data_IF_349077364139
#
_entry.id   IF_349077364139
#
_cell.length_a   1.000
_cell.length_b   1.000
_cell.length_c   1.000
_cell.angle_alpha   90.00
_cell.angle_beta   90.00
_cell.angle_gamma   90.00
#
_symmetry.space_group_name_H-M   'P 1'
#
loop_
_entity.id
_entity.type
_entity.pdbx_description
1 polymer ?
#
# COMPACT_ATOMS: atom_id res chain seq x y z
N UNK A 1 -60.99 44.03 -2.68
CA UNK A 1 -58.93 44.68 -2.73
C UNK A 1 -59.21 45.22 -4.20
N UNK A 2 -59.40 46.93 -3.73
CA UNK A 2 -59.18 48.02 -5.10
C UNK A 2 -58.59 47.12 -6.24
N UNK A 3 -58.62 47.70 -7.36
CA UNK A 3 -58.45 47.42 -8.30
C UNK A 3 -56.86 47.71 -8.52
N UNK A 4 -56.73 49.02 -8.21
CA UNK A 4 -55.53 49.90 -7.88
C UNK A 4 -54.13 48.90 -6.86
N UNK A 5 -54.97 47.92 -6.24
CA UNK A 5 -53.78 46.92 -4.98
C UNK A 5 -53.40 45.75 -6.55
N UNK A 6 -54.43 45.76 -7.20
CA UNK A 6 -53.88 44.73 -7.96
C UNK A 6 -53.15 45.00 -8.86
N UNK A 7 -53.37 46.16 -9.42
CA UNK A 7 -52.39 46.35 -10.87
C UNK A 7 -51.28 46.50 -9.91
N UNK A 8 -50.86 47.22 -8.80
CA UNK A 8 -49.55 47.18 -7.67
C UNK A 8 -49.10 46.22 -7.66
N UNK A 9 -49.82 45.24 -7.41
CA UNK A 9 -49.29 43.95 -7.00
C UNK A 9 -48.26 43.00 -8.33
N UNK A 10 -49.44 42.97 -9.66
CA UNK A 10 -49.13 43.13 -10.83
C UNK A 10 -47.39 43.42 -11.15
N UNK A 11 -47.79 45.06 -11.00
CA UNK A 11 -46.39 45.24 -11.62
C UNK A 11 -45.14 44.81 -10.41
N UNK A 12 -45.53 44.39 -8.89
CA UNK A 12 -44.34 44.18 -8.12
C UNK A 12 -44.03 42.31 -8.51
N UNK A 13 -44.70 41.37 -9.26
CA UNK A 13 -45.00 40.63 -9.44
C UNK A 13 -44.02 40.70 -10.98
N UNK A 14 -44.32 41.36 -11.76
CA UNK A 14 -43.64 41.43 -13.08
C UNK A 14 -41.98 42.24 -12.92
N UNK A 15 -41.41 42.91 -11.90
CA UNK A 15 -40.19 43.55 -11.38
C UNK A 15 -39.74 42.20 -11.03
N UNK A 16 -40.38 41.45 -10.06
CA UNK A 16 -39.83 40.39 -9.96
C UNK A 16 -39.13 38.99 -10.59
N UNK A 17 -39.90 39.17 -11.88
CA UNK A 17 -40.34 38.08 -12.78
C UNK A 17 -38.67 38.46 -13.36
N UNK A 18 -38.75 39.88 -14.13
CA UNK A 18 -37.70 40.46 -14.63
C UNK A 18 -36.24 40.31 -13.69
N UNK A 19 -36.18 40.94 -12.41
CA UNK A 19 -34.88 40.30 -11.63
C UNK A 19 -34.37 38.91 -11.69
N UNK A 20 -35.17 38.32 -11.53
CA UNK A 20 -34.88 36.64 -11.87
C UNK A 20 -34.76 36.48 -13.10
N UNK A 21 -35.23 36.72 -13.72
CA UNK A 21 -34.70 36.34 -15.52
C UNK A 21 -33.43 37.03 -15.82
N UNK A 22 -33.11 38.10 -15.11
CA UNK A 22 -31.76 38.84 -15.66
C UNK A 22 -30.87 37.85 -14.31
N UNK A 23 -30.84 37.29 -13.57
CA UNK A 23 -30.51 36.53 -12.42
C UNK A 23 -30.10 35.26 -12.75
N UNK A 24 -30.79 34.62 -13.76
CA UNK A 24 -31.35 33.58 -14.70
C UNK A 24 -29.96 33.80 -15.79
N UNK A 25 -30.47 35.16 -16.75
CA UNK A 25 -29.63 35.25 -18.14
C UNK A 25 -27.78 35.33 -17.48
N UNK A 26 -27.59 36.00 -16.32
CA UNK A 26 -26.60 36.09 -15.57
C UNK A 26 -26.16 34.62 -15.20
N UNK A 27 -26.54 33.74 -14.86
CA UNK A 27 -25.86 32.38 -14.29
C UNK A 27 -25.77 31.61 -15.46
N UNK A 28 -27.11 31.46 -16.88
CA UNK A 28 -26.90 31.16 -17.57
C UNK A 28 -25.62 31.97 -18.65
N UNK A 29 -25.08 32.78 -18.57
CA UNK A 29 -23.79 33.32 -19.11
C UNK A 29 -22.30 32.89 -18.54
N UNK A 30 -22.56 32.66 -17.36
CA UNK A 30 -21.78 32.17 -16.20
C UNK A 30 -21.45 30.47 -16.53
N UNK A 31 -22.37 29.87 -17.22
CA UNK A 31 -22.58 28.45 -17.37
C UNK A 31 -21.58 28.21 -18.86
N UNK A 32 -21.80 29.20 -19.61
CA UNK A 32 -21.62 29.37 -21.53
C UNK A 32 -20.66 30.01 -21.24
N UNK A 33 -19.47 30.87 -20.83
CA UNK A 33 -18.24 31.28 -21.09
C UNK A 33 -16.72 30.29 -20.73
N UNK A 34 -17.19 29.61 -20.13
CA UNK A 34 -15.95 28.32 -19.71
C UNK A 34 -15.90 27.63 -21.23
N UNK A 35 -15.31 27.54 -22.40
CA UNK A 35 -14.74 26.71 -23.20
C UNK A 35 -15.12 24.94 -22.64
N UNK A 36 -16.38 24.78 -23.17
CA UNK A 36 -16.64 22.76 -23.34
C UNK A 36 -15.37 22.14 -23.19
N UNK A 37 -14.31 22.67 -22.86
CA UNK A 37 -13.11 21.72 -22.27
C UNK A 37 -12.96 19.61 -22.15
N UNK A 38 -12.59 19.40 -22.68
CA UNK A 38 -12.46 17.62 -22.64
C UNK A 38 -12.33 17.74 -20.72
N UNK A 39 -13.76 17.25 -20.58
CA UNK A 39 -13.58 16.52 -18.58
C UNK A 39 -14.29 17.87 -18.09
N UNK A 40 -15.56 17.44 -16.95
CA UNK A 40 -16.02 18.41 -16.36
C UNK A 40 -14.64 18.39 -15.19
N UNK A 41 -14.25 19.50 -14.38
CA UNK A 41 -13.10 19.71 -13.38
C UNK A 41 -13.37 18.46 -12.59
N UNK A 42 -14.54 18.32 -12.07
CA UNK A 42 -15.02 16.93 -11.05
C UNK A 42 -14.31 15.68 -11.75
N UNK A 43 -14.86 15.16 -12.36
CA UNK A 43 -14.31 14.18 -13.31
C UNK A 43 -12.80 14.04 -13.53
N UNK A 44 -12.55 15.14 -14.10
CA UNK A 44 -10.56 15.27 -13.52
C UNK A 44 -9.81 15.08 -12.47
N UNK A 45 -10.88 15.85 -11.11
CA UNK A 45 -10.19 15.23 -9.72
C UNK A 45 -10.35 13.93 -9.17
N UNK A 46 -11.48 13.03 -9.79
CA UNK A 46 -11.76 11.77 -9.88
C UNK A 46 -10.54 10.98 -10.63
N UNK A 47 -10.48 11.41 -11.81
CA UNK A 47 -9.57 10.09 -12.64
C UNK A 47 -8.17 10.06 -12.14
N UNK A 48 -7.74 11.58 -11.41
CA UNK A 48 -6.27 11.72 -10.90
C UNK A 48 -6.34 11.12 -9.59
N UNK A 49 -7.62 10.88 -9.07
CA UNK A 49 -6.89 10.13 -7.89
C UNK A 49 -7.01 8.76 -8.07
N UNK A 50 -7.86 8.29 -9.26
CA UNK A 50 -7.92 6.70 -9.39
C UNK A 50 -6.41 6.32 -10.05
N UNK A 51 -5.71 6.80 -10.69
CA UNK A 51 -4.53 7.03 -11.28
C UNK A 51 -3.23 6.63 -9.98
N UNK A 52 -3.53 7.69 -8.77
CA UNK A 52 -3.14 7.36 -7.95
C UNK A 52 -3.19 6.22 -7.43
N UNK A 53 -4.40 6.30 -6.88
CA UNK A 53 -5.11 4.64 -6.17
C UNK A 53 -3.92 3.28 -7.00
N UNK A 54 -4.15 3.10 -8.36
CA UNK A 54 -3.51 2.29 -8.74
C UNK A 54 -2.26 2.30 -8.90
N UNK A 55 -1.72 3.47 -8.92
CA UNK A 55 -0.18 3.24 -8.81
C UNK A 55 0.09 2.96 -7.41
N UNK A 56 -0.44 3.48 -6.56
CA UNK A 56 -0.34 2.55 -5.10
C UNK A 56 -0.67 1.33 -4.81
N UNK A 57 -1.54 1.08 -5.68
CA UNK A 57 -1.91 -0.78 -5.46
C UNK A 57 -0.75 -1.60 -6.48
N UNK A 58 -0.61 -0.75 -7.29
CA UNK A 58 0.58 -1.46 -8.11
C UNK A 58 1.87 -1.41 -7.68
N UNK A 59 2.38 -0.31 -7.18
CA UNK A 59 3.72 -0.89 -6.20
C UNK A 59 3.34 -1.55 -5.14
N UNK A 60 2.26 -1.76 -4.13
CA UNK A 60 2.13 -2.54 -3.09
C UNK A 60 2.34 -3.99 -3.31
N UNK A 61 1.83 -4.23 -4.88
CA UNK A 61 1.67 -5.48 -5.38
C UNK A 61 3.07 -6.39 -5.43
N UNK A 62 3.51 -5.36 -5.81
CA UNK A 62 5.26 -5.45 -6.55
C UNK A 62 5.75 -5.87 -5.17
N UNK A 63 5.95 -5.33 -4.23
CA UNK A 63 6.59 -5.25 -2.35
C UNK A 63 6.38 -6.92 -2.07
N UNK A 64 4.85 -7.10 -2.09
CA UNK A 64 4.66 -8.15 -1.90
C UNK A 64 4.50 -9.60 -2.50
N UNK A 65 4.87 -9.33 -3.92
CA UNK A 65 5.43 -10.84 -4.77
C UNK A 65 6.54 -10.33 -4.61
N UNK A 66 7.60 -9.33 -4.15
CA UNK A 66 9.03 -9.82 -3.45
C UNK A 66 8.92 -10.41 -2.91
N UNK A 67 8.15 -9.73 -1.83
CA UNK A 67 8.24 -10.17 -0.05
C UNK A 67 8.04 -12.12 -0.34
N UNK A 68 6.70 -12.16 -0.98
CA UNK A 68 6.35 -13.84 -1.38
C UNK A 68 7.66 -14.86 -2.06
N UNK A 69 8.06 -14.33 -2.82
CA UNK A 69 9.31 -14.32 -3.19
C UNK A 69 10.94 -15.06 -2.05
N UNK A 70 10.60 -13.91 -1.53
CA UNK A 70 11.52 -13.82 -0.21
C UNK A 70 11.04 -14.99 0.74
N UNK A 71 9.76 -15.38 1.23
CA UNK A 71 9.42 -16.31 1.72
C UNK A 71 9.19 -17.44 1.23
N UNK A 72 9.04 -17.56 -0.05
CA UNK A 72 9.44 -19.11 -0.76
C UNK A 72 10.12 -19.68 -0.70
N UNK A 73 11.37 -18.87 -1.13
CA UNK A 73 13.12 -19.25 -0.35
C UNK A 73 13.58 -19.31 0.83
N UNK A 74 13.08 -18.87 1.68
CA UNK A 74 12.99 -19.35 2.95
C UNK A 74 12.52 -20.63 3.20
N UNK A 75 11.29 -20.56 3.02
CA UNK A 75 10.48 -21.91 3.35
C UNK A 75 11.18 -22.87 2.73
N UNK A 76 11.46 -23.27 1.56
CA UNK A 76 12.05 -24.43 0.61
C UNK A 76 14.08 -24.53 1.34
N UNK A 77 14.38 -23.20 1.78
CA UNK A 77 15.35 -23.42 2.57
C UNK A 77 15.49 -24.18 4.00
N UNK A 78 14.54 -23.39 4.90
CA UNK A 78 14.60 -24.12 6.09
C UNK A 78 13.39 -25.15 6.45
N UNK A 79 12.45 -25.45 5.64
CA UNK A 79 11.61 -26.92 5.39
C UNK A 79 10.12 -26.28 6.07
N UNK A 80 9.33 -27.04 6.46
CA UNK A 80 8.28 -27.19 7.43
C UNK A 80 8.99 -27.08 8.84
N UNK A 81 8.46 -26.34 9.84
CA UNK A 81 8.19 -27.00 11.23
C UNK A 81 7.86 -27.96 11.97
N UNK A 82 9.08 -28.34 12.15
CA UNK A 82 8.57 -29.93 13.13
C UNK A 82 8.21 -30.07 14.15
N UNK A 83 6.54 -31.24 13.64
CA UNK A 83 6.05 -30.71 14.69
C UNK A 83 6.43 -31.73 15.88
N UNK A 84 5.94 -30.61 17.69
CA UNK A 84 6.34 -31.17 18.66
C UNK A 84 5.31 -32.03 19.52
N UNK A 85 3.79 -31.78 19.17
CA UNK A 85 3.11 -32.59 20.15
C UNK A 85 3.17 -33.70 19.84
N UNK A 86 3.02 -34.55 21.01
CA UNK A 86 2.59 -35.95 21.38
C UNK A 86 3.94 -36.60 20.99
N UNK A 87 5.15 -36.07 21.03
CA UNK A 87 6.30 -36.76 21.09
C UNK A 87 7.02 -36.82 22.56
N UNK A 88 7.35 -38.30 22.14
CA UNK A 88 8.33 -38.62 23.63
C UNK A 88 9.48 -38.08 24.00
N UNK A 89 10.43 -37.79 25.07
CA UNK A 89 11.52 -37.68 25.21
C UNK A 89 12.41 -37.88 24.54
N UNK A 90 12.53 -39.23 24.12
CA UNK A 90 13.54 -39.88 22.93
C UNK A 90 13.30 -39.19 21.44
N UNK A 91 12.25 -38.67 21.12
CA UNK A 91 12.00 -38.12 19.89
C UNK A 91 12.39 -37.21 19.92
N UNK A 92 12.30 -36.13 20.80
CA UNK A 92 12.61 -34.97 21.04
C UNK A 92 14.32 -34.67 21.24
N UNK A 93 14.80 -35.46 21.78
CA UNK A 93 16.33 -36.07 21.85
C UNK A 93 16.89 -36.20 20.39
N UNK A 94 16.26 -37.17 19.42
CA UNK A 94 16.78 -37.47 18.31
C UNK A 94 16.05 -36.08 17.31
N UNK A 95 15.73 -35.47 17.63
CA UNK A 95 15.22 -33.90 16.35
C UNK A 95 16.33 -33.51 16.83
N UNK A 96 16.68 -32.89 17.92
CA UNK A 96 17.75 -31.86 18.69
C UNK A 96 19.18 -32.28 17.72
N UNK A 97 19.53 -33.91 18.03
CA UNK A 97 20.58 -34.27 17.10
C UNK A 97 20.57 -33.99 16.03
N UNK A 98 19.43 -34.62 15.30
CA UNK A 98 19.30 -34.03 13.73
C UNK A 98 19.59 -32.48 13.50
N UNK A 99 19.15 -31.66 14.12
CA UNK A 99 18.91 -29.77 14.08
C UNK A 99 20.80 -29.69 14.32
N UNK A 100 21.20 -30.21 15.00
CA UNK A 100 22.72 -29.94 15.17
C UNK A 100 23.74 -30.53 14.09
N UNK A 101 23.03 -31.87 13.89
CA UNK A 101 23.81 -32.21 12.65
C UNK A 101 23.71 -31.55 11.27
N UNK A 102 22.65 -30.94 11.00
CA UNK A 102 22.51 -30.15 10.05
C UNK A 102 23.15 -28.63 10.17
N UNK A 103 23.11 -28.38 11.30
CA UNK A 103 23.66 -26.93 11.68
C UNK A 103 25.36 -27.27 11.54
N UNK A 104 25.77 -28.32 11.87
CA UNK A 104 27.22 -28.75 11.37
C UNK A 104 27.68 -28.51 9.89
N UNK A 105 26.82 -29.56 8.76
CA UNK A 105 26.95 -29.47 7.89
C UNK A 105 26.76 -27.89 7.64
N UNK A 106 25.69 -27.30 7.92
CA UNK A 106 25.82 -26.32 7.05
C UNK A 106 27.21 -25.18 7.54
N UNK A 107 27.49 -25.34 8.60
CA UNK A 107 28.72 -24.60 8.96
C UNK A 107 30.01 -24.71 8.37
N UNK A 108 30.26 -26.23 7.94
CA UNK A 108 31.52 -26.70 7.77
C UNK A 108 31.35 -26.15 5.74
N UNK A 109 29.75 -26.25 5.48
CA UNK A 109 29.72 -25.85 3.43
C UNK A 109 29.94 -24.01 4.04
N UNK A 110 29.70 -23.35 5.20
CA UNK A 110 29.68 -22.05 5.36
C UNK A 110 31.24 -21.86 5.73
N UNK A 111 31.95 -22.88 5.89
CA UNK A 111 33.49 -22.39 6.39
C UNK A 111 34.39 -22.97 5.35
N UNK A 112 33.91 -23.80 4.21
CA UNK A 112 34.25 -24.02 2.89
C UNK A 112 34.88 -22.81 2.09
N UNK A 113 32.88 -22.40 1.88
CA UNK A 113 32.80 -21.21 0.99
C UNK A 113 33.36 -19.71 1.40
N UNK A 114 33.55 -19.66 2.57
CA UNK A 114 34.34 -18.55 3.27
C UNK A 114 35.71 -18.70 3.04
N UNK A 115 36.22 -20.00 3.06
CA UNK A 115 37.71 -20.32 3.04
C UNK A 115 38.06 -20.18 0.87
N UNK A 116 37.11 -20.36 0.37
CA UNK A 116 37.36 -20.69 -1.00
C UNK A 116 37.65 -18.99 -1.28
N UNK A 117 36.45 -17.65 -0.72
CA UNK A 117 36.74 -16.71 -0.66
C UNK A 117 37.52 -16.14 -0.24
N UNK A 118 38.07 -16.38 0.82
CA UNK A 118 39.48 -15.74 1.00
C UNK A 118 41.01 -15.83 0.21
N UNK A 119 40.31 -17.55 -0.31
CA UNK A 119 41.64 -17.80 -0.73
C UNK A 119 41.51 -17.30 -1.99
N UNK A 120 40.72 -16.30 -2.59
CA UNK A 120 40.35 -15.86 -4.05
C UNK A 120 40.72 -14.42 -3.75
N UNK A 121 40.31 -13.99 -2.27
CA UNK A 121 40.68 -12.76 -2.09
C UNK A 121 42.16 -12.38 -1.67
N UNK A 122 43.19 -13.35 -1.12
CA UNK A 122 44.04 -13.81 -0.68
C UNK A 122 45.32 -13.63 -2.29
N UNK A 123 45.07 -14.50 -3.27
CA UNK A 123 45.09 -14.34 -4.86
C UNK A 123 45.14 -13.17 -5.13
N UNK A 124 43.52 -12.47 -5.03
CA UNK A 124 44.02 -11.24 -5.68
C UNK A 124 44.48 -10.12 -4.88
N UNK A 125 44.72 -10.22 -3.14
CA UNK A 125 45.61 -9.62 -2.66
C UNK A 125 47.18 -9.62 -2.99
N UNK A 126 47.59 -10.96 -2.91
CA UNK A 126 48.70 -11.05 -3.48
C UNK A 126 49.02 -10.80 -5.31
N UNK A 127 48.34 -10.80 -5.95
CA UNK A 127 48.59 -10.27 -6.83
C UNK A 127 48.81 -8.74 -7.52
N UNK A 128 47.89 -8.35 -6.31
CA UNK A 128 47.69 -6.69 -6.15
C UNK A 128 49.04 -5.79 -5.12
N UNK A 129 49.40 -6.70 -4.55
CA UNK A 129 50.39 -6.97 -3.15
C UNK A 129 51.65 -7.14 -3.57
N UNK A 130 52.54 -6.14 -4.66
CA UNK A 130 53.99 -6.51 -4.94
C UNK A 130 54.98 -6.83 -3.51
N UNK A 131 55.06 -7.55 -2.66
CA UNK A 131 56.30 -7.89 -1.82
C UNK A 131 55.97 -9.55 -1.14
N UNK A 132 57.52 -9.31 -1.69
CA UNK A 132 58.42 -10.41 -1.40
C UNK A 132 58.85 -12.02 -2.30
N UNK A 133 59.89 -11.70 -2.18
CA UNK A 133 60.72 -12.56 -2.76
C UNK A 133 60.60 -14.31 -2.87
N UNK A 134 59.76 -14.93 -2.44
CA UNK A 134 59.22 -16.57 -2.07
C UNK A 134 58.16 -16.77 -3.26
N UNK A 135 57.59 -16.14 -3.95
CA UNK A 135 56.89 -16.23 -5.04
C UNK A 135 57.54 -17.43 -6.21
N UNK A 136 59.04 -16.59 -6.38
CA UNK A 136 59.96 -17.02 -7.44
C UNK A 136 60.47 -18.71 -7.68
N UNK A 137 60.20 -18.81 -5.86
CA UNK A 137 60.76 -20.53 -6.15
C UNK A 137 59.51 -21.59 -6.24
N UNK A 138 58.38 -21.01 -6.55
CA UNK A 138 57.01 -21.80 -6.95
C UNK A 138 56.93 -22.46 -8.40
N UNK A 139 56.97 -21.49 -8.88
CA UNK A 139 56.60 -20.83 -10.30
C UNK A 139 57.34 -22.02 -11.69
N UNK A 140 58.83 -22.51 -11.03
CA UNK A 140 59.16 -23.58 -11.96
C UNK A 140 58.78 -25.52 -11.77
N UNK A 141 57.88 -24.94 -11.11
CA UNK A 141 57.49 -27.22 -10.81
C UNK A 141 55.67 -27.18 -11.31
N UNK A 142 54.55 -26.38 -11.94
CA UNK A 142 53.82 -26.34 -12.71
C UNK A 142 53.90 -25.13 -13.79
N UNK A 143 53.58 -25.68 -14.90
CA UNK A 143 53.31 -24.54 -16.03
C UNK A 143 52.05 -24.75 -16.20
N UNK A 144 51.80 -25.97 -16.52
CA UNK A 144 49.31 -25.43 -16.23
C UNK A 144 49.26 -24.24 -15.28
N UNK A 145 49.77 -24.56 -14.44
CA UNK A 145 49.43 -23.53 -13.09
C UNK A 145 49.46 -22.30 -13.47
N UNK A 146 50.08 -21.76 -14.17
CA UNK A 146 51.09 -20.71 -14.79
C UNK A 146 49.99 -19.95 -15.54
N UNK A 147 50.24 -20.90 -16.30
CA UNK A 147 48.93 -20.90 -17.53
C UNK A 147 47.60 -20.58 -17.38
N UNK A 148 47.06 -21.59 -16.06
CA UNK A 148 45.50 -20.77 -15.59
C UNK A 148 45.64 -19.56 -15.04
N UNK A 149 46.44 -19.31 -14.05
CA UNK A 149 46.77 -18.04 -13.48
C UNK A 149 46.82 -16.64 -14.59
N UNK A 150 47.52 -16.81 -15.62
CA UNK A 150 47.31 -15.89 -16.47
C UNK A 150 46.60 -15.42 -17.16
N UNK A 151 45.62 -16.54 -17.36
CA UNK A 151 44.03 -16.24 -17.99
C UNK A 151 43.01 -16.09 -17.21
N UNK A 152 43.44 -16.08 -15.68
CA UNK A 152 42.19 -15.79 -14.63
C UNK A 152 42.76 -14.51 -14.27
N UNK A 153 43.81 -13.77 -14.64
CA UNK A 153 44.73 -12.68 -14.19
C UNK A 153 43.76 -11.59 -15.51
N UNK A 154 44.39 -11.93 -16.47
CA UNK A 154 43.69 -11.38 -18.06
C UNK A 154 42.08 -11.48 -17.64
N UNK A 155 41.26 -12.48 -16.97
CA UNK A 155 40.00 -12.31 -17.24
C UNK A 155 39.29 -11.30 -16.49
N UNK A 156 40.40 -11.12 -15.00
CA UNK A 156 39.93 -10.13 -13.57
C UNK A 156 40.17 -8.82 -14.37
N UNK A 157 41.52 -8.38 -15.23
CA UNK A 157 41.73 -6.86 -15.62
C UNK A 157 40.44 -6.99 -16.53
N UNK A 158 39.87 -7.78 -17.79
CA UNK A 158 38.89 -7.28 -18.09
C UNK A 158 37.70 -7.18 -17.53
N UNK A 159 37.32 -7.69 -16.50
CA UNK A 159 35.76 -7.98 -15.61
C UNK A 159 36.27 -6.48 -14.61
N UNK A 160 37.91 -6.07 -14.40
CA UNK A 160 37.44 -4.75 -13.63
C UNK A 160 37.30 -3.65 -14.28
N UNK A 161 37.82 -3.22 -15.83
CA UNK A 161 37.74 -2.69 -16.74
C UNK A 161 35.76 -2.69 -16.84
N UNK A 162 35.31 -3.23 -17.20
CA UNK A 162 34.07 -3.66 -17.84
C UNK A 162 33.57 -2.70 -16.49
N UNK A 163 33.44 -3.10 -15.32
CA UNK A 163 33.08 -2.95 -13.74
C UNK A 163 33.25 -1.45 -14.22
N UNK A 164 34.40 -0.63 -14.40
CA UNK A 164 34.55 0.10 -14.07
C UNK A 164 34.45 1.38 -15.08
N UNK A 165 33.75 0.99 -15.92
CA UNK A 165 33.18 2.01 -17.26
C UNK A 165 31.78 2.02 -16.80
N UNK A 166 30.99 0.82 -16.10
CA UNK A 166 30.09 0.59 -16.32
C UNK A 166 29.68 1.70 -14.70
N UNK A 167 30.21 1.80 -14.00
CA UNK A 167 30.81 2.17 -12.40
C UNK A 167 30.60 3.84 -12.86
N UNK A 168 31.45 4.21 -13.63
CA UNK A 168 31.76 5.72 -14.14
C UNK A 168 30.43 6.07 -14.71
N UNK A 169 29.86 5.35 -15.78
CA UNK A 169 28.91 5.52 -16.47
C UNK A 169 27.51 5.80 -15.52
N UNK A 170 27.58 5.03 -14.21
CA UNK A 170 26.22 4.96 -13.78
C UNK A 170 26.55 6.70 -12.47
N UNK A 171 27.94 6.74 -12.32
CA UNK A 171 28.20 7.88 -11.31
C UNK A 171 27.72 9.66 -12.20
N UNK A 172 28.25 9.46 -13.63
CA UNK A 172 27.88 9.77 -14.91
C UNK A 172 26.53 10.38 -14.95
N UNK A 173 26.16 9.35 -14.68
CA UNK A 173 24.73 9.58 -15.19
C UNK A 173 23.73 9.96 -13.95
N UNK A 174 24.12 9.82 -12.69
CA UNK A 174 23.71 10.29 -11.34
C UNK A 174 24.25 11.61 -11.34
N UNK A 175 25.25 12.46 -11.71
CA UNK A 175 26.01 13.68 -12.05
C UNK A 175 24.71 14.44 -13.00
N UNK A 176 24.65 14.08 -14.07
CA UNK A 176 23.55 14.67 -15.00
C UNK A 176 22.09 14.85 -14.40
N UNK A 177 21.79 13.52 -13.72
CA UNK A 177 20.51 13.95 -13.32
C UNK A 177 20.11 15.07 -12.30
N UNK A 178 21.78 15.21 -11.47
CA UNK A 178 21.83 16.11 -10.40
C UNK A 178 21.80 17.07 -10.83
N UNK A 179 22.43 17.27 -11.88
CA UNK A 179 22.47 18.74 -12.91
C UNK A 179 21.66 19.00 -13.30
N UNK A 180 21.17 18.46 -13.99
CA UNK A 180 19.52 18.61 -14.60
C UNK A 180 18.33 18.64 -13.88
N UNK A 181 18.66 18.54 -12.26
CA UNK A 181 17.42 18.85 -11.25
C UNK A 181 17.47 19.90 -11.21
N UNK A 182 18.75 20.29 -10.57
CA UNK A 182 19.03 21.92 -10.52
C UNK A 182 18.57 22.68 -11.54
N UNK A 183 19.04 22.74 -12.82
CA UNK A 183 18.60 23.69 -13.96
C UNK A 183 17.02 23.61 -13.66
N UNK A 184 16.67 22.64 -13.83
CA UNK A 184 15.00 22.27 -13.71
C UNK A 184 14.85 22.97 -12.68
N UNK A 185 15.66 23.24 -10.98
CA UNK A 185 14.60 23.78 -10.01
C UNK A 185 14.87 25.46 -10.25
N UNK A 186 16.21 25.38 -11.14
CA UNK A 186 16.75 27.17 -11.37
C UNK A 186 15.79 27.74 -11.93
N UNK A 187 15.29 27.18 -13.16
CA UNK A 187 14.60 27.34 -14.50
C UNK A 187 13.04 27.38 -13.78
N UNK A 188 12.54 26.42 -13.07
CA UNK A 188 11.40 26.84 -12.45
C UNK A 188 11.26 28.07 -11.22
N UNK A 189 12.33 28.70 -10.80
CA UNK A 189 12.04 29.85 -10.16
C UNK A 189 12.73 29.27 -8.96
N UNK A 190 13.44 29.44 -8.18
CA UNK A 190 13.63 29.67 -6.41
C UNK A 190 12.68 30.66 -6.14
N UNK A 191 11.58 31.11 -6.77
CA UNK A 191 10.68 31.84 -6.04
C UNK A 191 9.15 32.16 -6.80
N UNK A 192 8.59 30.80 -6.61
CA UNK A 192 7.28 30.26 -6.74
C UNK A 192 7.38 31.17 -5.13
N UNK A 193 6.49 32.48 -4.90
CA UNK A 193 6.17 32.54 -3.88
C UNK A 193 5.27 32.00 -3.18
N UNK A 194 5.41 30.43 -2.33
CA UNK A 194 4.44 29.83 -1.94
C UNK A 194 3.08 30.90 -1.01
N UNK A 195 2.07 31.00 -1.78
CA UNK A 195 0.85 31.13 -1.29
C UNK A 195 1.22 31.47 -0.04
N UNK A 196 1.26 32.39 0.66
CA UNK A 196 1.80 31.64 2.45
C UNK A 196 -0.08 31.74 2.98
N UNK A 197 -0.42 30.26 2.81
CA UNK A 197 -1.48 29.75 3.61
C UNK A 197 -1.07 29.86 5.38
N UNK A 198 -1.39 30.62 5.77
CA UNK A 198 -1.56 30.50 7.27
C UNK A 198 -2.18 29.54 7.64
N UNK A 199 -0.74 28.01 7.58
CA UNK A 199 -1.04 27.27 8.15
C UNK A 199 -0.84 27.19 9.65
N UNK A 200 -1.73 27.23 10.54
CA UNK A 200 -1.67 27.07 12.08
C UNK A 200 -1.01 25.96 12.33
N UNK A 201 -0.09 25.45 13.20
CA UNK A 201 0.87 24.63 13.64
C UNK A 201 0.17 23.31 14.43
N UNK A 202 -1.44 23.69 14.51
CA UNK A 202 -2.26 23.04 15.18
C UNK A 202 -3.02 21.72 14.24
N UNK A 203 -3.00 22.36 13.13
CA UNK A 203 -3.90 21.41 12.08
C UNK A 203 -3.62 19.64 12.04
N UNK A 204 -1.83 19.32 11.54
CA UNK A 204 -1.40 17.93 11.77
C UNK A 204 -1.81 17.12 13.23
N UNK A 205 -1.90 17.53 14.16
CA UNK A 205 -2.36 16.08 15.58
C UNK A 205 -4.25 16.83 15.32
N UNK A 206 -4.54 17.65 15.68
CA UNK A 206 -5.78 18.24 15.95
C UNK A 206 -7.19 17.17 15.13
N UNK A 207 -6.65 18.24 13.62
CA UNK A 207 -7.78 17.57 13.16
C UNK A 207 -8.00 16.09 12.89
N UNK A 208 -7.27 15.53 12.84
CA UNK A 208 -6.78 13.86 13.22
C UNK A 208 -7.29 12.87 14.34
N UNK A 209 -7.06 13.93 15.00
CA UNK A 209 -7.70 13.55 16.45
C UNK A 209 -9.47 13.85 16.29
N UNK A 210 -10.09 15.30 16.12
CA UNK A 210 -11.41 15.40 15.77
C UNK A 210 -11.67 14.07 14.47
N UNK A 211 -11.28 14.21 13.73
CA UNK A 211 -11.63 12.79 12.60
C UNK A 211 -11.51 11.52 13.13
N UNK A 212 -10.61 11.42 13.93
CA UNK A 212 -10.88 9.55 14.46
C UNK A 212 -12.37 10.37 15.78
N UNK A 213 -12.39 10.75 16.21
CA UNK A 213 -13.51 11.31 17.53
C UNK A 213 -14.70 11.36 16.78
N UNK A 214 -14.87 11.91 15.68
CA UNK A 214 -15.80 12.40 14.46
C UNK A 214 -15.70 10.84 14.13
N UNK A 215 -14.93 9.97 13.31
CA UNK A 215 -15.86 8.50 13.23
C UNK A 215 -15.49 7.37 14.51
N UNK A 216 -15.37 7.76 15.58
CA UNK A 216 -16.03 7.13 17.07
C UNK A 216 -17.47 7.91 16.85
N UNK A 217 -17.16 8.92 17.22
CA UNK A 217 -19.15 9.36 16.94
C UNK A 217 -19.84 9.24 16.31
N UNK A 218 -19.26 9.16 15.12
CA UNK A 218 -20.18 8.61 13.91
C UNK A 218 -20.45 7.18 14.00
N UNK A 219 -19.61 6.23 14.96
CA UNK A 219 -20.10 5.14 15.35
C UNK A 219 -20.51 4.84 16.25
N UNK A 220 -21.11 6.14 17.01
CA UNK A 220 -21.72 6.20 18.23
C UNK A 220 -23.55 6.87 18.07
N UNK A 221 -23.79 7.07 16.70
CA UNK A 221 -24.95 7.84 16.62
C UNK A 221 -25.74 6.71 15.96
N UNK A 222 -25.03 6.21 15.11
CA UNK A 222 -25.55 5.00 14.09
C UNK A 222 -25.72 3.72 14.90
N UNK A 223 -25.06 3.38 15.83
CA UNK A 223 -25.15 2.11 17.12
C UNK A 223 -26.15 2.19 18.08
N UNK A 224 -27.31 3.65 18.02
CA UNK A 224 -27.62 3.73 19.21
C UNK A 224 -29.42 4.36 18.86
N UNK A 225 -29.51 4.15 17.45
CA UNK A 225 -30.63 4.28 16.27
C UNK A 225 -30.76 2.74 16.05
N UNK A 226 -31.70 2.46 17.25
CA UNK A 226 -33.04 1.61 16.35
C UNK A 226 -33.25 1.31 15.25
N UNK A 227 -32.16 0.39 14.76
CA UNK A 227 -32.80 -0.15 13.21
C UNK A 227 -34.02 -0.79 13.39
N UNK A 228 -35.14 0.00 12.84
CA UNK A 228 -36.70 -0.50 12.67
C UNK A 228 -36.52 -1.50 11.13
N UNK A 229 -36.25 -2.32 11.47
CA UNK A 229 -36.55 -3.78 10.90
C UNK A 229 -37.79 -3.54 9.71
N UNK A 230 -37.54 -2.95 8.45
CA UNK A 230 -38.72 -2.73 7.81
C UNK A 230 -39.37 -4.30 7.62
N UNK A 231 -40.22 -4.82 7.95
CA UNK A 231 -40.90 -5.94 7.06
C UNK A 231 -40.88 -5.79 5.89
N UNK A 232 -40.38 -7.09 5.60
CA UNK A 232 -40.67 -7.01 3.85
C UNK A 232 -41.91 -7.54 4.11
N UNK A 233 -42.38 -5.86 2.83
CA UNK A 233 -43.60 -6.69 1.85
C UNK A 233 -42.76 -7.46 0.61
N UNK A 234 -43.22 -8.38 1.01
CA UNK A 234 -43.37 -9.57 -0.24
C UNK A 234 -44.93 -9.72 -0.59
N UNK A 235 -44.89 -8.87 -1.30
CA UNK A 235 -46.56 -9.42 -1.31
C UNK A 235 -46.44 -10.89 -1.89
N UNK A 236 -46.92 -11.66 -1.03
CA UNK A 236 -46.63 -13.33 -1.97
C UNK A 236 -47.84 -13.52 -1.28
N UNK A 237 -48.86 -14.28 -2.11
CA UNK A 237 -50.24 -14.75 -2.33
C UNK A 237 -50.57 -15.81 -1.40
N UNK A 238 -51.74 -15.41 -0.64
CA UNK A 238 -52.36 -16.53 0.38
C UNK A 238 -52.06 -17.54 1.10
N UNK A 239 -52.04 -16.84 2.42
CA UNK A 239 -52.92 -18.06 3.20
C UNK A 239 -53.74 -17.24 4.42
N UNK A 240 -54.59 -18.35 4.71
CA UNK A 240 -55.73 -17.19 5.14
C UNK A 240 -55.72 -16.60 6.60
N UNK A 241 -56.64 -15.40 6.44
CA UNK A 241 -57.08 -14.75 7.89
C UNK A 241 -57.49 -15.55 8.96
N UNK A 242 -56.79 -15.89 9.85
CA UNK A 242 -57.13 -16.00 11.34
C UNK A 242 -57.58 -14.97 12.35
N UNK A 243 -58.58 -14.42 12.84
CA UNK A 243 -59.41 -13.28 13.36
C UNK A 243 -58.08 -13.22 14.40
N UNK A 244 -57.67 -12.19 15.05
CA UNK A 244 -56.83 -11.61 16.17
C UNK A 244 -57.70 -11.86 17.78
N UNK A 245 -56.82 -12.05 18.38
CA UNK A 245 -56.67 -12.65 19.95
C UNK A 245 -57.64 -11.64 20.45
N UNK A 246 -57.97 -10.37 20.38
CA UNK A 246 -58.80 -9.65 20.90
C UNK A 246 -60.57 -9.43 20.15
N UNK A 247 -60.44 -10.53 19.56
CA UNK A 247 -61.78 -10.71 19.05
C UNK A 247 -62.94 -12.05 19.56
N UNK A 248 -61.83 -12.26 20.47
CA UNK A 248 -62.88 -13.28 21.71
C UNK A 248 -63.35 -12.75 22.43
N UNK A 249 -64.35 -12.33 22.69
CA UNK A 249 -65.06 -11.64 23.91
C UNK A 249 -65.14 -12.94 25.01
N UNK A 250 -64.91 -12.69 26.18
CA UNK A 250 -65.30 -13.42 27.20
C UNK A 250 -65.87 -14.90 27.20
N UNK A 251 -65.49 -15.70 27.38
CA UNK A 251 -65.66 -16.77 28.25
C UNK A 251 -64.28 -17.61 28.92
N UNK A 252 -63.71 -17.47 29.74
CA UNK A 252 -63.45 -18.98 30.80
C UNK A 252 -63.36 -18.84 31.95
N UNK A 253 -64.83 -18.60 32.27
CA UNK A 253 -65.44 -19.60 33.82
C UNK A 253 -64.82 -20.90 34.03
N UNK A 254 -63.79 -21.26 34.52
CA UNK A 254 -63.34 -22.41 34.97
C UNK A 254 -63.80 -23.59 34.89
N UNK A 255 -63.61 -24.82 34.28
CA UNK A 255 -64.28 -25.60 34.75
C UNK A 255 -62.85 -27.01 34.81
N UNK A 256 -62.43 -26.97 36.36
CA UNK A 256 -62.79 -27.72 37.39
C UNK A 256 -61.24 -28.98 37.47
N UNK A 257 -61.08 -28.82 38.48
CA UNK A 257 -60.73 -30.23 38.99
C UNK A 257 -59.14 -30.65 39.76
N UNK A 258 -59.06 -30.37 40.84
CA UNK A 258 -58.58 -31.62 42.12
C UNK A 258 -57.18 -32.60 41.39
N UNK A 259 -56.37 -32.87 42.50
CA UNK A 259 -55.87 -32.87 43.67
C UNK A 259 -54.38 -33.19 44.10
N UNK A 260 -54.04 -33.02 45.71
CA UNK A 260 -52.81 -33.83 45.70
C UNK A 260 -51.58 -34.42 45.24
N UNK A 261 -50.53 -34.07 45.85
CA UNK A 261 -50.01 -34.30 47.44
C UNK A 261 -48.93 -33.35 47.70
#
# INVERSE_FOLDING_TARGET
MSKEAKRVQEEKDRKKAEVRARLEAAAQAKKGGGKKGFMTPARKKKLRTLLRKKAAEELKKEQERKAEERKKTIAERCGPPKQLEGINEAGIQAICKQYHQRIMQLEDAKYDLEYAVRQKEFVVWAIITPRSAQCRMIVFRYPELMQICKELHERINHLESEKYDMEYQARHKEYKINELNIQVNDLRGKFIKPPLKKVSKFEYGKFDKLMRAAKKADQGFRGMLKSVEKPKFTIDEGVKEAKPDWALGAKKADAGGEAEE
#
